data_IF_311127578948
#
_entry.id   IF_311127578948
#
_cell.length_a   1.000
_cell.length_b   1.000
_cell.length_c   1.000
_cell.angle_alpha   90.00
_cell.angle_beta   90.00
_cell.angle_gamma   90.00
#
_symmetry.space_group_name_H-M   'P 1'
#
loop_
_entity.id
_entity.type
_entity.pdbx_description
1 polymer ?
#
# COMPACT_ATOMS: atom_id res chain seq x y z
N UNK A 1 -13.78 -18.86 14.24
CA UNK A 1 -13.36 -18.77 13.03
C UNK A 1 -13.46 -17.80 12.17
N UNK A 2 -12.50 -17.43 11.64
CA UNK A 2 -12.35 -16.35 11.01
C UNK A 2 -12.46 -16.86 9.33
N UNK A 3 -12.85 -15.96 8.46
CA UNK A 3 -12.66 -16.03 6.88
C UNK A 3 -12.63 -14.92 6.17
N UNK A 4 -11.21 -15.17 5.79
CA UNK A 4 -9.89 -14.13 5.24
C UNK A 4 -10.84 -13.83 3.20
N UNK A 5 -11.42 -13.47 2.74
CA UNK A 5 -11.64 -12.93 1.33
C UNK A 5 -10.65 -11.88 1.01
N UNK A 6 -9.74 -12.07 -0.43
CA UNK A 6 -8.65 -11.28 -1.05
C UNK A 6 -9.14 -11.36 -2.16
N UNK A 7 -8.66 -10.29 -2.78
CA UNK A 7 -9.04 -10.01 -4.55
C UNK A 7 -7.72 -9.42 -4.86
N UNK A 8 -7.04 -9.89 -5.90
CA UNK A 8 -6.17 -9.64 -7.03
C UNK A 8 -5.90 -9.48 -8.03
N UNK A 9 -6.18 -7.65 -8.92
CA UNK A 9 -6.31 -7.71 -10.25
C UNK A 9 -4.90 -7.27 -10.46
N UNK A 10 -4.13 -8.29 -11.95
CA UNK A 10 -3.20 -7.92 -12.76
C UNK A 10 -3.19 -7.54 -14.14
N UNK A 11 -2.86 -6.56 -14.43
CA UNK A 11 -3.19 -5.87 -16.01
C UNK A 11 -1.64 -6.16 -16.68
N UNK A 12 -1.22 -6.29 -17.79
CA UNK A 12 -0.02 -5.82 -18.29
C UNK A 12 1.39 -6.27 -17.44
N UNK A 13 0.89 -7.62 -17.02
CA UNK A 13 2.51 -8.30 -15.86
C UNK A 13 2.51 -7.55 -14.56
N UNK A 14 1.80 -6.03 -14.52
CA UNK A 14 1.53 -5.29 -13.30
C UNK A 14 0.26 -5.55 -11.99
N UNK A 15 0.81 -5.87 -10.91
CA UNK A 15 -0.21 -5.86 -9.78
C UNK A 15 -0.90 -4.51 -9.86
N UNK A 16 -2.01 -4.22 -10.32
CA UNK A 16 -2.93 -3.31 -9.89
C UNK A 16 -3.31 -3.08 -8.83
N UNK A 17 -4.22 -3.67 -7.85
CA UNK A 17 -5.00 -3.81 -7.20
C UNK A 17 -4.50 -5.01 -6.00
N UNK A 18 -4.63 -4.85 -4.75
CA UNK A 18 -4.39 -5.67 -3.97
C UNK A 18 -5.06 -5.62 -2.78
N UNK A 19 -6.86 -5.69 -2.17
CA UNK A 19 -7.26 -6.26 -1.08
C UNK A 19 -7.77 -6.99 -0.95
N UNK A 20 -7.39 -7.08 0.88
CA UNK A 20 -8.09 -8.57 1.61
C UNK A 20 -9.18 -7.89 2.66
N UNK A 21 -9.75 -8.35 3.43
CA UNK A 21 -10.78 -7.99 3.95
C UNK A 21 -11.11 -9.29 5.18
N UNK A 22 -11.26 -9.37 6.27
CA UNK A 22 -11.42 -10.75 7.05
C UNK A 22 -12.89 -10.16 7.68
N UNK A 23 -14.19 -11.38 8.09
CA UNK A 23 -15.18 -12.08 8.42
C UNK A 23 -15.37 -12.57 8.97
N UNK A 24 -16.38 -12.74 9.77
CA UNK A 24 -16.98 -13.55 11.13
C UNK A 24 -17.72 -14.92 10.23
N UNK A 25 -18.16 -14.26 8.90
CA UNK A 25 -18.95 -15.21 8.45
C UNK A 25 -18.68 -15.27 7.20
N UNK A 26 -18.80 -16.83 6.48
CA UNK A 26 -18.35 -17.33 5.08
C UNK A 26 -19.51 -16.59 3.67
N UNK A 27 -20.36 -16.24 4.45
CA UNK A 27 -21.83 -15.81 3.62
C UNK A 27 -21.55 -14.65 3.44
N UNK A 28 -20.54 -13.61 4.27
CA UNK A 28 -20.65 -12.39 4.04
C UNK A 28 -19.34 -11.93 3.42
N UNK A 29 -18.19 -12.48 3.50
CA UNK A 29 -17.10 -13.09 2.78
C UNK A 29 -17.33 -13.17 1.38
N UNK A 30 -18.30 -14.00 0.90
CA UNK A 30 -18.37 -14.02 -0.53
C UNK A 30 -19.39 -13.36 -1.46
N UNK A 31 -20.22 -12.78 0.16
CA UNK A 31 -21.20 -11.39 -0.88
C UNK A 31 -20.17 -10.47 -1.20
N UNK A 32 -19.60 -10.34 -0.33
CA UNK A 32 -17.83 -9.10 -0.30
C UNK A 32 -17.09 -9.54 -1.85
N UNK A 33 -16.55 -10.70 -1.61
CA UNK A 33 -16.07 -10.52 -3.63
C UNK A 33 -17.04 -11.01 -4.52
N UNK A 34 -18.13 -10.79 -4.38
CA UNK A 34 -18.72 -10.73 -5.56
C UNK A 34 -19.11 -9.47 -6.04
N UNK A 35 -19.40 -8.25 -5.01
CA UNK A 35 -20.06 -7.28 -5.02
C UNK A 35 -18.53 -6.31 -5.49
N UNK A 36 -17.39 -7.04 -4.96
CA UNK A 36 -16.51 -6.45 -5.45
C UNK A 36 -15.85 -6.84 -6.50
N UNK A 37 -15.84 -7.71 -7.08
CA UNK A 37 -15.59 -7.97 -8.27
C UNK A 37 -16.45 -7.17 -9.61
N UNK A 38 -18.08 -7.57 -9.04
CA UNK A 38 -18.64 -6.47 -10.23
C UNK A 38 -18.32 -5.25 -10.06
N UNK A 39 -18.20 -4.36 -9.13
CA UNK A 39 -17.27 -2.83 -9.19
C UNK A 39 -16.16 -2.73 -9.91
N UNK A 40 -15.24 -3.66 -9.81
CA UNK A 40 -13.77 -3.99 -10.33
C UNK A 40 -14.35 -4.05 -11.72
N UNK A 41 -14.89 -4.67 -12.45
CA UNK A 41 -15.22 -5.36 -13.97
C UNK A 41 -15.74 -3.54 -14.52
N UNK A 42 -15.93 -2.79 -13.65
CA UNK A 42 -16.48 -1.22 -14.45
C UNK A 42 -15.04 -0.88 -14.87
N UNK A 43 -15.24 -0.47 -16.28
CA UNK A 43 -13.57 -0.10 -16.52
C UNK A 43 -13.17 1.20 -15.98
N UNK A 44 -14.28 2.26 -15.78
CA UNK A 44 -14.22 4.09 -15.12
C UNK A 44 -13.20 3.41 -13.58
N UNK A 45 -13.69 2.25 -13.13
CA UNK A 45 -13.22 1.96 -11.87
C UNK A 45 -11.58 1.75 -11.82
N UNK A 46 -10.75 1.08 -12.75
CA UNK A 46 -10.19 -0.13 -13.41
C UNK A 46 -9.23 1.45 -13.76
N UNK A 47 -9.38 2.22 -14.61
CA UNK A 47 -9.02 3.75 -15.20
C UNK A 47 -8.42 4.57 -13.60
N UNK A 48 -9.03 4.84 -12.81
CA UNK A 48 -8.82 5.45 -11.77
C UNK A 48 -7.72 4.67 -10.76
N UNK A 49 -7.79 3.18 -10.80
CA UNK A 49 -7.10 2.44 -9.96
C UNK A 49 -5.79 2.36 -10.52
N UNK A 50 -5.54 2.53 -11.78
CA UNK A 50 -4.11 2.55 -12.22
C UNK A 50 -3.58 3.24 -12.59
N UNK A 51 -4.32 5.02 -12.67
CA UNK A 51 -4.09 6.33 -12.27
C UNK A 51 -3.38 6.37 -11.00
N UNK A 52 -4.44 5.67 -9.99
CA UNK A 52 -3.79 5.59 -8.77
C UNK A 52 -2.40 5.37 -8.28
N UNK A 53 -2.10 3.98 -9.21
CA UNK A 53 -1.11 3.27 -8.91
C UNK A 53 0.20 4.14 -9.51
N UNK A 54 0.33 5.02 -10.51
CA UNK A 54 0.80 5.48 -11.79
C UNK A 54 0.93 6.92 -10.64
N UNK A 55 0.28 7.35 -9.57
CA UNK A 55 0.67 8.16 -8.80
C UNK A 55 1.21 7.53 -6.95
N UNK A 56 1.49 6.65 -6.95
CA UNK A 56 2.27 5.98 -5.73
C UNK A 56 3.08 5.71 -6.23
N UNK A 57 4.36 6.52 -6.53
CA UNK A 57 5.75 6.56 -6.71
C UNK A 57 6.09 5.60 -5.05
N UNK A 58 6.75 4.30 -5.74
CA UNK A 58 7.20 3.25 -5.04
C UNK A 58 8.35 4.03 -4.30
N UNK A 59 7.76 4.06 -3.05
CA UNK A 59 8.81 4.56 -2.34
C UNK A 59 10.00 3.50 -2.31
N UNK A 60 11.45 4.03 -2.62
CA UNK A 60 12.41 3.12 -2.80
C UNK A 60 12.98 2.92 -1.40
N UNK A 61 13.60 1.54 -1.43
CA UNK A 61 14.26 1.34 -0.27
C UNK A 61 15.48 2.62 -0.23
N UNK A 62 16.11 3.30 -1.48
CA UNK A 62 16.79 4.36 -1.42
C UNK A 62 16.44 5.50 -0.92
N UNK A 63 14.83 6.04 -1.35
CA UNK A 63 14.54 6.50 -0.68
C UNK A 63 13.98 7.57 0.72
N UNK A 64 14.24 5.81 1.51
CA UNK A 64 13.86 5.63 3.02
C UNK A 64 15.27 5.87 3.56
N UNK A 65 16.59 5.29 2.55
CA UNK A 65 17.81 5.55 3.11
C UNK A 65 17.90 7.17 3.03
N UNK A 66 18.04 7.91 1.72
CA UNK A 66 17.90 9.26 1.74
C UNK A 66 17.31 10.27 3.00
N UNK A 67 15.81 9.73 3.55
CA UNK A 67 15.18 10.36 4.03
C UNK A 67 16.27 10.14 5.48
N UNK A 68 16.71 9.07 6.24
CA UNK A 68 17.29 8.72 7.42
C UNK A 68 18.37 9.43 7.09
N UNK A 69 18.82 9.57 6.05
CA UNK A 69 20.52 10.09 6.03
C UNK A 69 20.07 11.58 6.19
N UNK A 70 18.94 12.30 5.80
CA UNK A 70 18.68 13.57 5.51
C UNK A 70 18.25 14.41 6.99
N UNK A 71 17.35 13.03 7.97
CA UNK A 71 16.67 13.45 9.47
C UNK A 71 18.04 12.81 10.10
N UNK A 72 19.15 12.47 10.34
CA UNK A 72 19.78 11.81 11.16
C UNK A 72 21.00 13.00 10.83
N UNK A 73 21.47 13.93 9.94
CA UNK A 73 22.21 15.32 9.43
C UNK A 73 21.65 16.67 10.21
N UNK A 74 20.39 16.53 10.47
CA UNK A 74 19.45 17.28 11.10
C UNK A 74 19.85 17.28 12.70
N UNK A 75 19.52 16.11 12.89
CA UNK A 75 20.57 15.91 14.37
C UNK A 75 21.30 15.96 15.33
N UNK A 76 22.64 15.80 13.74
CA UNK A 76 24.11 16.05 14.01
C UNK A 76 24.33 17.38 14.42
N UNK A 77 23.35 18.12 13.43
CA UNK A 77 23.71 19.87 13.20
C UNK A 77 23.46 20.63 15.27
N UNK A 78 22.14 19.55 15.58
CA UNK A 78 21.99 19.95 16.67
C UNK A 78 21.93 19.51 17.69
N UNK A 79 23.51 18.79 18.10
CA UNK A 79 23.89 17.65 19.21
C UNK A 79 25.29 18.55 19.26
N UNK A 80 25.46 19.35 20.23
CA UNK A 80 26.54 19.55 20.82
C UNK A 80 27.08 18.70 21.73
N UNK A 81 28.15 17.94 21.41
CA UNK A 81 29.04 16.68 22.07
C UNK A 81 29.63 17.49 23.44
N UNK A 82 29.27 17.32 25.01
CA UNK A 82 29.60 17.69 25.51
C UNK A 82 30.93 16.78 25.91
N UNK A 83 31.96 17.34 25.48
CA UNK A 83 33.51 16.56 25.70
C UNK A 83 33.14 16.68 27.44
N UNK A 84 33.43 15.78 28.23
CA UNK A 84 33.87 15.35 29.59
C UNK A 84 35.26 15.26 29.82
N UNK A 85 35.35 15.93 30.70
CA UNK A 85 36.75 16.42 30.98
C UNK A 85 37.62 15.49 31.91
#
# INVERSE_FOLDING_TARGET
MAWLAQIAIRRRGKTVLRENRTFELRSTAGAWIEKREKDLSKPTILEHLLAADTRRRDVTLGDAIDKYVEDSAKVIVGRQVQRVA
#
